data_IF_557682221559
#
_entry.id   IF_557682221559
#
_cell.length_a   1.000
_cell.length_b   1.000
_cell.length_c   1.000
_cell.angle_alpha   90.00
_cell.angle_beta   90.00
_cell.angle_gamma   90.00
#
_symmetry.space_group_name_H-M   'P 1'
#
loop_
_entity.id
_entity.type
_entity.pdbx_description
1 polymer ?
#
# COMPACT_ATOMS: atom_id res chain seq x y z
N UNK A 1 -3.77 -7.30 0.38
CA UNK A 1 -5.19 -6.40 1.34
C UNK A 1 -6.34 -6.40 0.68
N UNK A 2 -7.42 -6.90 1.74
CA UNK A 2 -8.83 -6.70 0.76
C UNK A 2 -9.35 -5.13 1.08
N UNK A 3 -10.04 -4.94 -0.33
CA UNK A 3 -10.41 -3.20 -0.17
C UNK A 3 -10.83 -2.80 0.94
N UNK A 4 -12.21 -3.93 1.63
CA UNK A 4 -12.99 -3.63 2.73
C UNK A 4 -12.44 -3.02 4.00
N UNK A 5 -11.41 -4.12 4.29
CA UNK A 5 -10.47 -3.66 5.58
C UNK A 5 -10.25 -2.60 5.04
N UNK A 6 -9.82 -1.73 4.61
CA UNK A 6 -8.82 -0.41 4.26
C UNK A 6 -10.30 0.33 4.51
N UNK A 7 -11.02 0.06 3.46
CA UNK A 7 -12.40 1.69 4.14
C UNK A 7 -13.26 1.45 5.70
N UNK A 8 -13.47 2.32 6.06
CA UNK A 8 -13.41 2.56 7.60
C UNK A 8 -12.12 2.18 8.49
N UNK A 9 -11.03 2.47 7.73
CA UNK A 9 -9.89 2.77 8.79
C UNK A 9 -9.89 4.00 9.02
N UNK A 10 -9.34 4.75 9.76
CA UNK A 10 -8.73 6.25 9.76
C UNK A 10 -7.95 6.63 9.22
N UNK A 11 -7.71 8.13 8.23
CA UNK A 11 -7.39 8.35 7.42
C UNK A 11 -5.87 8.40 7.77
N UNK A 12 -5.14 8.84 8.68
CA UNK A 12 -4.03 8.96 9.75
C UNK A 12 -3.45 7.18 9.62
N UNK A 13 -4.29 6.65 10.02
CA UNK A 13 -3.61 5.22 10.15
C UNK A 13 -3.54 4.68 8.38
N UNK A 14 -4.52 4.75 7.93
CA UNK A 14 -4.05 4.73 6.32
C UNK A 14 -2.77 5.51 5.99
N UNK A 15 -2.60 6.37 6.32
CA UNK A 15 -1.24 7.59 6.24
C UNK A 15 0.24 6.77 6.35
N UNK A 16 -0.10 6.12 7.67
CA UNK A 16 1.06 5.36 8.29
C UNK A 16 1.21 3.90 7.92
N UNK A 17 0.25 3.24 7.48
CA UNK A 17 0.04 2.15 6.34
C UNK A 17 0.85 2.00 5.30
N UNK A 18 0.40 3.73 4.50
CA UNK A 18 0.83 3.57 3.16
C UNK A 18 2.61 3.87 3.25
N UNK A 19 2.95 4.35 4.43
CA UNK A 19 4.51 4.49 4.83
C UNK A 19 5.39 3.34 4.83
N UNK A 20 4.85 2.55 5.64
CA UNK A 20 4.93 1.02 5.63
C UNK A 20 4.88 0.48 4.75
N UNK A 21 4.11 0.33 3.71
CA UNK A 21 4.26 -0.61 2.42
C UNK A 21 5.27 0.33 1.75
N UNK A 22 5.23 1.30 1.38
CA UNK A 22 6.09 2.23 0.59
C UNK A 22 7.61 1.99 1.04
N UNK A 23 7.73 1.58 2.57
CA UNK A 23 9.12 1.05 2.87
C UNK A 23 9.85 -0.31 2.88
N UNK A 24 8.96 -1.10 3.04
CA UNK A 24 8.68 -2.52 2.28
C UNK A 24 9.24 -2.56 0.72
N UNK A 25 8.21 -1.74 0.05
CA UNK A 25 8.43 -1.86 -1.80
C UNK A 25 9.98 -1.57 -2.00
N UNK A 26 10.70 -0.50 -1.33
CA UNK A 26 11.72 0.26 -1.74
C UNK A 26 12.80 -0.72 -0.68
N UNK A 27 12.33 -1.42 0.20
CA UNK A 27 13.75 -2.77 0.26
C UNK A 27 13.82 -3.84 -0.09
N UNK A 28 12.47 -4.27 -0.71
CA UNK A 28 12.19 -5.16 -2.11
C UNK A 28 13.27 -5.23 -2.98
N UNK A 29 13.13 -3.89 -3.84
CA UNK A 29 14.05 -3.40 -4.95
C UNK A 29 15.08 -2.84 -4.62
N UNK A 30 15.36 -3.49 -3.57
CA UNK A 30 17.34 -3.20 -2.86
C UNK A 30 17.33 -4.69 -2.88
N UNK A 31 16.47 -5.32 -2.51
CA UNK A 31 17.06 -6.45 -2.48
C UNK A 31 17.31 -7.85 -3.86
N UNK A 32 18.12 -6.93 -4.44
CA UNK A 32 18.43 -7.35 -6.13
C UNK A 32 18.89 -9.19 -5.74
N UNK A 33 18.72 -10.13 -4.75
CA UNK A 33 20.12 -10.95 -4.55
C UNK A 33 19.37 -12.40 -4.35
N UNK A 34 18.05 -12.61 -3.88
CA UNK A 34 17.63 -14.01 -3.23
C UNK A 34 16.15 -13.88 -4.31
N UNK A 35 16.47 -14.70 -5.09
CA UNK A 35 15.10 -15.23 -5.88
C UNK A 35 14.68 -14.52 -6.60
N UNK A 36 14.65 -14.10 -8.05
CA UNK A 36 13.95 -12.96 -9.07
C UNK A 36 12.46 -13.05 -9.03
N UNK A 37 11.93 -14.26 -8.99
CA UNK A 37 10.87 -14.65 -9.27
C UNK A 37 9.91 -14.52 -8.26
N UNK A 38 10.43 -14.53 -6.66
CA UNK A 38 9.91 -14.12 -5.65
C UNK A 38 9.17 -12.81 -5.19
N UNK A 39 10.39 -11.89 -5.05
CA UNK A 39 10.69 -10.77 -5.10
C UNK A 39 9.54 -9.78 -6.26
N UNK A 40 10.03 -10.31 -7.08
CA UNK A 40 9.01 -9.92 -8.16
C UNK A 40 7.58 -9.71 -8.03
N UNK A 41 7.24 -11.05 -7.07
CA UNK A 41 5.47 -11.38 -7.04
C UNK A 41 5.05 -10.02 -5.82
N UNK A 42 6.21 -10.54 -4.24
CA UNK A 42 5.77 -9.83 -3.65
C UNK A 42 5.77 -8.06 -3.88
N UNK A 43 6.69 -7.67 -4.77
CA UNK A 43 6.61 -6.33 -5.57
C UNK A 43 5.58 -5.89 -6.42
N UNK A 44 4.81 -6.54 -7.02
CA UNK A 44 3.15 -6.22 -7.13
C UNK A 44 2.65 -6.43 -6.13
N UNK A 45 2.46 -7.56 -5.62
CA UNK A 45 1.83 -7.36 -4.38
C UNK A 45 1.34 -5.92 -3.67
N UNK A 46 2.67 -5.53 -3.19
CA UNK A 46 2.79 -4.06 -2.48
C UNK A 46 2.57 -2.99 -3.41
N UNK A 47 2.89 -2.87 -4.33
CA UNK A 47 2.03 -1.90 -5.30
C UNK A 47 0.72 -1.82 -5.47
N UNK A 48 -0.02 -3.23 -5.72
CA UNK A 48 -1.47 -2.79 -5.51
C UNK A 48 -1.58 -2.70 -4.29
N UNK A 49 -1.37 -3.14 -3.01
CA UNK A 49 -2.19 -2.49 -1.81
C UNK A 49 -1.79 -1.00 -1.25
N UNK A 50 -0.31 -0.45 -2.10
CA UNK A 50 -0.21 1.14 -1.95
C UNK A 50 -1.62 1.39 -2.56
N UNK A 51 -1.57 0.79 -3.91
CA UNK A 51 -2.85 1.66 -4.60
C UNK A 51 -4.08 1.73 -4.27
N UNK A 52 -4.74 0.38 -3.75
CA UNK A 52 -5.81 0.24 -2.70
C UNK A 52 -5.96 1.30 -1.79
N UNK A 53 -4.58 1.55 -0.81
CA UNK A 53 -4.55 2.23 -0.07
C UNK A 53 -4.52 3.97 0.09
N UNK A 54 -4.01 4.29 -1.44
CA UNK A 54 -4.24 5.66 -1.67
C UNK A 54 -5.51 5.78 -2.56
N UNK A 55 -6.18 4.78 -3.14
CA UNK A 55 -7.80 5.08 -3.27
C UNK A 55 -8.70 5.48 -2.38
N UNK A 56 -8.80 4.34 -1.52
CA UNK A 56 -9.24 4.93 0.13
C UNK A 56 -9.42 6.29 0.77
N UNK A 57 -7.98 6.76 0.67
CA UNK A 57 -7.50 8.19 1.21
C UNK A 57 -8.27 9.13 0.49
N UNK A 58 -8.12 8.69 -1.22
CA UNK A 58 -8.77 9.70 -1.93
C UNK A 58 -10.34 9.72 -1.71
N UNK A 59 -11.04 8.76 -1.68
CA UNK A 59 -12.50 8.69 -1.50
C UNK A 59 -12.98 9.28 0.24
N UNK A 60 -12.07 9.10 1.04
CA UNK A 60 -12.31 9.77 2.65
C UNK A 60 -12.22 11.30 1.99
N UNK A 61 -10.96 11.47 1.72
CA UNK A 61 -10.88 12.92 1.62
C UNK A 61 -11.64 13.95 0.29
N UNK A 62 -12.05 13.30 -0.12
CA UNK A 62 -13.10 13.59 -0.99
C UNK A 62 -14.48 13.81 -0.37
N UNK A 63 -15.07 12.84 0.51
CA UNK A 63 -16.05 12.87 1.29
C UNK A 63 -15.97 13.88 2.12
N UNK A 64 -14.97 13.96 2.74
CA UNK A 64 -14.83 15.44 3.64
C UNK A 64 -14.75 16.74 3.22
N UNK A 65 -14.78 16.95 2.15
CA UNK A 65 -14.50 17.90 1.21
C UNK A 65 -15.33 18.43 0.43
N UNK A 66 -16.73 17.43 0.49
CA UNK A 66 -17.62 17.74 -0.78
C UNK A 66 -19.01 18.09 0.50
#
# INVERSE_FOLDING_TARGET
MNISEIRGQDVKKLQDLLATKRAELAEKVREKRVSERGNLHEARQLRTDIAKILTVINEETKEETA
#
